data_IF_912180668034
#
_entry.id   IF_912180668034
#
_cell.length_a   1.000
_cell.length_b   1.000
_cell.length_c   1.000
_cell.angle_alpha   90.00
_cell.angle_beta   90.00
_cell.angle_gamma   90.00
#
_symmetry.space_group_name_H-M   'P 1'
#
loop_
_entity.id
_entity.type
_entity.pdbx_description
1 polymer ?
#
# COMPACT_ATOMS: atom_id res chain seq x y z
N UNK A 1 20.20 -30.17 12.90
CA UNK A 1 20.02 -29.89 11.71
C UNK A 1 20.43 -28.26 11.68
N UNK A 2 20.84 -27.75 10.76
CA UNK A 2 21.31 -26.35 11.25
C UNK A 2 20.62 -25.76 10.79
N UNK A 3 19.50 -25.78 9.71
CA UNK A 3 18.52 -25.47 9.08
C UNK A 3 16.98 -25.21 10.27
N UNK A 4 17.16 -26.05 11.08
CA UNK A 4 15.83 -26.17 12.35
C UNK A 4 16.71 -25.31 13.31
N UNK A 5 17.84 -25.63 13.48
CA UNK A 5 18.87 -25.05 14.73
C UNK A 5 18.62 -23.36 14.31
N UNK A 6 18.55 -22.92 13.33
CA UNK A 6 18.22 -21.81 12.61
C UNK A 6 16.84 -20.81 13.04
N UNK A 7 15.99 -21.80 12.28
CA UNK A 7 14.50 -21.39 12.84
C UNK A 7 14.15 -21.39 14.50
N UNK A 8 14.64 -22.13 14.88
CA UNK A 8 14.20 -22.10 16.91
C UNK A 8 15.26 -20.89 16.91
N UNK A 9 15.96 -20.82 16.90
CA UNK A 9 16.96 -19.49 17.39
C UNK A 9 16.24 -18.13 17.16
N UNK A 10 15.80 -18.07 15.48
CA UNK A 10 15.29 -16.92 14.96
C UNK A 10 13.66 -17.11 15.96
N UNK A 11 12.63 -17.80 16.03
CA UNK A 11 11.83 -17.86 16.76
C UNK A 11 12.25 -17.30 18.26
N UNK A 12 12.95 -17.76 18.95
CA UNK A 12 13.33 -17.55 20.58
C UNK A 12 13.71 -16.39 20.36
N UNK A 13 14.58 -15.36 19.74
CA UNK A 13 14.80 -14.44 19.58
C UNK A 13 13.72 -13.12 19.47
N UNK A 14 13.13 -13.73 18.75
CA UNK A 14 11.37 -12.82 18.77
C UNK A 14 10.85 -12.36 19.78
N UNK A 15 10.60 -14.16 20.15
CA UNK A 15 9.15 -14.43 21.56
C UNK A 15 10.14 -13.48 22.78
N UNK A 16 11.36 -13.60 23.01
CA UNK A 16 12.12 -12.95 24.52
C UNK A 16 11.62 -11.52 24.02
N UNK A 17 11.69 -11.09 23.03
CA UNK A 17 11.45 -9.34 22.74
C UNK A 17 9.99 -9.15 23.13
N UNK A 18 9.05 -9.94 23.11
CA UNK A 18 7.28 -9.87 23.51
C UNK A 18 7.48 -10.23 25.39
N UNK A 19 8.34 -11.37 25.80
CA UNK A 19 8.24 -11.41 26.96
C UNK A 19 8.58 -10.53 28.45
N UNK A 20 9.66 -9.53 27.57
CA UNK A 20 10.13 -8.70 28.60
C UNK A 20 8.88 -7.65 28.64
N UNK A 21 8.23 -7.76 27.86
CA UNK A 21 6.96 -6.71 28.64
C UNK A 21 5.64 -7.10 29.06
N UNK A 22 5.84 -8.81 29.25
CA UNK A 22 4.71 -9.74 30.57
C UNK A 22 5.39 -10.54 31.28
N UNK A 23 4.43 -11.16 32.03
CA UNK A 23 5.18 -12.11 32.57
C UNK A 23 5.22 -13.80 32.24
N UNK A 24 6.58 -13.85 32.77
CA UNK A 24 7.03 -15.06 32.14
C UNK A 24 5.68 -16.60 31.88
N UNK A 25 5.40 -16.65 31.15
CA UNK A 25 4.64 -18.21 31.10
C UNK A 25 5.53 -19.20 31.69
N UNK A 26 4.55 -19.98 32.27
CA UNK A 26 4.98 -21.47 32.84
C UNK A 26 5.40 -22.53 31.65
N UNK A 27 6.55 -22.64 32.06
CA UNK A 27 7.33 -23.70 30.82
C UNK A 27 6.06 -24.82 30.47
N UNK A 28 5.62 -25.25 29.19
CA UNK A 28 5.08 -26.31 28.87
C UNK A 28 6.24 -27.17 28.12
N UNK A 29 5.99 -28.54 28.85
CA UNK A 29 6.98 -29.64 27.68
C UNK A 29 6.44 -30.05 26.86
N UNK A 30 6.90 -29.52 25.91
CA UNK A 30 6.56 -29.99 24.41
C UNK A 30 8.04 -31.36 24.11
N UNK A 31 7.55 -32.04 22.74
CA UNK A 31 8.44 -33.18 22.14
C UNK A 31 8.92 -32.17 21.34
N UNK A 32 10.29 -33.03 20.72
CA UNK A 32 10.97 -31.96 20.00
C UNK A 32 10.43 -32.04 18.29
N UNK A 33 9.49 -32.49 18.05
CA UNK A 33 8.43 -32.92 16.88
C UNK A 33 7.60 -31.74 16.80
N UNK A 34 7.18 -31.00 17.86
CA UNK A 34 6.11 -30.43 18.76
C UNK A 34 6.87 -29.17 18.58
N UNK A 35 8.08 -28.88 19.09
CA UNK A 35 8.76 -27.51 19.29
C UNK A 35 8.98 -26.93 17.81
N UNK A 36 9.79 -28.38 16.79
CA UNK A 36 9.43 -27.94 15.74
C UNK A 36 8.52 -26.68 14.48
N UNK A 37 7.48 -27.94 14.77
CA UNK A 37 6.29 -27.59 14.15
C UNK A 37 5.70 -26.02 14.88
N UNK A 38 5.66 -25.94 16.02
CA UNK A 38 5.17 -24.90 16.67
C UNK A 38 6.35 -23.36 16.15
N UNK A 39 7.54 -23.92 15.93
CA UNK A 39 8.40 -23.15 15.60
C UNK A 39 8.58 -22.59 14.07
N UNK A 40 8.21 -23.20 13.10
CA UNK A 40 7.80 -23.47 11.81
C UNK A 40 6.71 -22.46 11.62
N UNK A 41 5.30 -22.81 12.53
CA UNK A 41 4.45 -21.96 12.38
C UNK A 41 4.51 -20.55 12.77
N UNK A 42 4.87 -20.37 13.77
CA UNK A 42 5.74 -18.95 14.39
C UNK A 42 6.74 -18.25 12.92
N UNK A 43 7.42 -18.98 12.65
CA UNK A 43 8.28 -18.01 11.23
C UNK A 43 7.35 -17.84 9.97
N UNK A 44 6.36 -18.73 9.98
CA UNK A 44 5.52 -18.19 8.70
C UNK A 44 4.80 -16.91 9.29
N UNK A 45 4.17 -16.82 10.42
CA UNK A 45 3.26 -16.00 10.93
C UNK A 45 4.35 -14.53 10.59
N UNK A 46 6.05 -14.42 11.34
CA UNK A 46 6.74 -13.66 11.59
C UNK A 46 7.11 -13.21 9.59
N UNK A 47 6.93 -13.98 9.09
CA UNK A 47 7.35 -13.74 7.81
C UNK A 47 5.69 -13.19 6.25
N UNK A 48 4.92 -13.49 7.40
CA UNK A 48 3.12 -13.03 6.91
C UNK A 48 3.16 -11.63 7.94
N UNK A 49 3.93 -11.41 8.76
CA UNK A 49 3.41 -9.85 9.81
C UNK A 49 4.21 -8.89 8.64
N UNK A 50 6.17 -9.49 8.26
CA UNK A 50 6.67 -8.61 7.50
C UNK A 50 6.18 -8.18 6.42
N UNK A 51 5.55 -9.01 5.03
CA UNK A 51 4.79 -8.97 4.01
C UNK A 51 3.98 -7.98 4.13
N UNK A 52 3.09 -7.75 5.37
CA UNK A 52 1.60 -7.29 5.23
C UNK A 52 2.33 -5.94 5.78
N UNK A 53 3.00 -5.60 6.84
CA UNK A 53 3.57 -4.35 7.00
C UNK A 53 3.96 -3.49 6.14
N UNK A 54 4.94 -4.36 4.83
CA UNK A 54 5.17 -4.06 3.43
C UNK A 54 3.89 -3.30 2.66
N UNK A 55 3.40 -4.47 2.79
CA UNK A 55 1.79 -4.30 1.81
C UNK A 55 1.15 -2.93 2.97
N UNK A 56 1.04 -2.69 3.77
CA UNK A 56 0.16 -1.73 4.17
C UNK A 56 1.16 -0.25 4.18
N UNK A 57 2.28 -0.18 4.16
CA UNK A 57 2.92 0.87 3.59
C UNK A 57 3.16 1.76 2.34
N UNK A 58 2.91 0.49 1.36
CA UNK A 58 2.60 0.29 -0.01
C UNK A 58 0.98 0.85 -0.25
N UNK A 59 0.24 0.68 0.58
CA UNK A 59 -1.44 0.69 0.03
C UNK A 59 -1.35 2.11 0.48
N UNK A 60 -0.75 2.55 1.47
CA UNK A 60 -1.10 3.81 2.68
C UNK A 60 -0.09 4.93 1.85
N UNK A 61 0.54 4.82 0.84
CA UNK A 61 1.47 5.47 0.00
C UNK A 61 0.54 5.91 -1.23
N UNK A 62 -0.34 4.84 -1.63
CA UNK A 62 -1.26 4.66 -2.77
C UNK A 62 -2.45 5.27 -2.53
N UNK A 63 -3.00 5.35 -1.08
CA UNK A 63 -4.05 6.08 -0.70
C UNK A 63 -3.81 7.42 -0.76
N UNK A 64 -2.50 8.00 -0.25
CA UNK A 64 -2.12 9.54 -0.20
C UNK A 64 -1.88 10.05 -1.21
N UNK A 65 -1.94 9.42 -2.32
CA UNK A 65 -1.49 9.68 -3.71
C UNK A 65 -2.75 9.84 -4.18
N UNK A 66 -3.94 8.85 -4.31
CA UNK A 66 -5.43 8.80 -4.83
C UNK A 66 -6.26 10.15 -3.80
N UNK A 67 -6.04 9.99 -2.73
CA UNK A 67 -6.75 10.94 -2.20
C UNK A 67 -6.35 12.16 -2.47
N UNK A 68 -5.53 12.67 -2.86
CA UNK A 68 -5.50 14.37 -3.41
C UNK A 68 -5.86 14.47 -4.42
N UNK A 69 -6.27 13.79 -5.19
CA UNK A 69 -7.33 13.92 -6.43
C UNK A 69 -8.33 13.17 -6.45
N UNK A 70 -9.24 12.93 -4.77
CA UNK A 70 -10.55 12.48 -4.69
C UNK A 70 -10.60 11.18 -4.86
N UNK A 71 -12.19 10.88 -4.23
CA UNK A 71 -12.11 9.26 -4.57
C UNK A 71 -13.59 9.19 -5.66
N UNK A 72 -13.08 8.76 -6.50
CA UNK A 72 -13.01 8.77 -8.15
C UNK A 72 -12.80 6.88 -8.25
N UNK A 73 -13.98 6.91 -9.18
CA UNK A 73 -14.14 5.29 -9.43
C UNK A 73 -13.31 4.97 -10.71
N UNK A 74 -11.92 4.22 -10.70
CA UNK A 74 -11.26 4.34 -11.73
C UNK A 74 -11.72 3.42 -13.20
N UNK A 75 -12.76 2.48 -13.10
CA UNK A 75 -13.51 2.01 -13.84
C UNK A 75 -14.44 2.43 -14.77
N UNK A 76 -14.93 3.99 -14.09
CA UNK A 76 -15.75 4.72 -15.05
C UNK A 76 -14.78 5.38 -16.33
N UNK A 77 -13.06 5.76 -15.60
CA UNK A 77 -12.12 6.36 -16.66
C UNK A 77 -11.87 4.94 -17.48
N UNK A 78 -11.81 3.88 -17.10
CA UNK A 78 -11.38 2.52 -18.20
C UNK A 78 -12.56 2.30 -19.35
N UNK A 79 -13.43 2.67 -18.54
CA UNK A 79 -14.75 2.87 -19.58
C UNK A 79 -14.88 4.13 -21.05
N UNK A 80 -14.71 5.27 -20.42
CA UNK A 80 -13.80 6.50 -21.08
C UNK A 80 -13.27 5.93 -22.55
N UNK A 81 -12.27 4.90 -21.93
CA UNK A 81 -11.03 4.23 -22.40
C UNK A 81 -11.70 3.45 -23.80
N UNK A 82 -12.60 2.80 -23.31
CA UNK A 82 -13.22 2.09 -24.46
C UNK A 82 -14.26 2.74 -25.25
N UNK A 83 -14.77 3.91 -24.81
CA UNK A 83 -15.26 4.73 -26.30
C UNK A 83 -14.54 5.41 -26.69
N UNK A 84 -13.37 5.35 -26.94
CA UNK A 84 -12.24 6.21 -27.01
C UNK A 84 -12.15 7.94 -26.67
N UNK A 85 -12.37 7.43 -25.38
CA UNK A 85 -11.90 8.81 -24.75
C UNK A 85 -11.05 8.81 -23.74
N UNK A 86 -10.21 9.44 -24.16
CA UNK A 86 -8.76 9.73 -23.58
C UNK A 86 -8.34 10.52 -22.51
N UNK A 87 -8.36 10.89 -21.16
CA UNK A 87 -8.15 11.54 -19.90
C UNK A 87 -6.14 11.63 -19.53
N UNK A 88 -6.26 12.47 -19.46
CA UNK A 88 -4.89 12.34 -18.65
C UNK A 88 -4.44 13.42 -17.30
N UNK A 89 -4.50 13.11 -16.27
CA UNK A 89 -4.34 14.07 -15.59
C UNK A 89 -2.73 14.63 -14.97
N UNK A 90 -2.73 15.50 -15.00
CA UNK A 90 -1.46 16.56 -14.32
C UNK A 90 -1.57 17.44 -13.20
N UNK A 91 -0.70 17.80 -12.56
CA UNK A 91 -0.25 18.95 -10.93
C UNK A 91 0.38 19.66 -12.00
N UNK A 92 -0.40 20.86 -12.33
CA UNK A 92 0.52 22.07 -12.60
C UNK A 92 0.45 22.97 -11.88
N UNK A 93 1.38 24.53 -12.21
CA UNK A 93 1.38 25.51 -11.57
C UNK A 93 0.71 26.23 -12.66
N UNK A 94 0.95 28.20 -12.11
CA UNK A 94 0.45 28.96 -12.65
C UNK A 94 1.16 29.10 -13.97
N UNK A 95 1.94 28.94 -14.30
CA UNK A 95 3.15 28.72 -15.64
C UNK A 95 2.58 28.03 -16.55
N UNK A 96 2.55 26.87 -15.36
CA UNK A 96 1.82 25.90 -16.68
C UNK A 96 0.57 25.86 -18.07
N UNK A 97 -0.58 26.24 -16.64
CA UNK A 97 -1.17 26.89 -16.97
C UNK A 97 -1.40 27.77 -18.08
N UNK A 98 -0.70 28.84 -17.84
CA UNK A 98 -0.29 29.72 -18.83
C UNK A 98 0.44 29.23 -20.30
N UNK A 99 1.34 28.64 -20.07
CA UNK A 99 1.73 27.86 -21.21
C UNK A 99 1.18 27.29 -21.94
N UNK A 100 0.40 25.86 -21.54
CA UNK A 100 -0.75 25.41 -21.96
C UNK A 100 -1.96 26.46 -22.73
N UNK A 101 -2.65 27.21 -22.04
CA UNK A 101 -3.65 27.82 -22.89
C UNK A 101 -3.30 28.85 -24.39
N UNK A 102 -1.96 28.67 -24.25
CA UNK A 102 -1.00 29.20 -25.85
C UNK A 102 -1.12 28.47 -26.99
N UNK A 103 -1.05 26.66 -26.47
CA UNK A 103 -0.81 25.73 -26.75
C UNK A 103 -2.55 25.50 -27.48
N UNK A 104 -2.91 25.98 -29.14
CA UNK A 104 -4.16 25.28 -29.37
C UNK A 104 -4.16 24.18 -29.70
N UNK A 105 -3.49 23.09 -29.74
CA UNK A 105 -3.67 21.66 -29.88
C UNK A 105 -3.86 21.20 -28.68
N UNK A 106 -3.96 21.94 -27.47
CA UNK A 106 -4.03 21.11 -25.69
C UNK A 106 -5.34 22.18 -25.42
N UNK A 107 -6.40 20.54 -25.57
CA UNK A 107 -7.83 20.53 -24.71
C UNK A 107 -7.42 20.31 -23.08
N UNK A 108 -7.65 20.97 -22.24
CA UNK A 108 -7.46 20.67 -20.94
C UNK A 108 -9.05 21.34 -19.84
N UNK A 109 -9.12 20.61 -18.82
CA UNK A 109 -10.17 21.13 -18.24
C UNK A 109 -9.30 21.54 -16.67
N UNK A 110 -9.29 22.49 -16.11
CA UNK A 110 -8.93 23.06 -14.65
C UNK A 110 -9.87 21.71 -13.57
N UNK A 111 -8.87 21.10 -12.70
CA UNK A 111 -9.14 20.23 -11.30
C UNK A 111 -9.17 20.54 -10.21
N UNK A 112 -10.03 20.74 -9.42
CA UNK A 112 -9.71 20.60 -8.00
C UNK A 112 -8.68 19.56 -7.32
N UNK A 113 -7.77 19.74 -6.94
CA UNK A 113 -7.41 18.30 -6.10
C UNK A 113 -6.57 19.69 -4.89
N UNK A 114 -6.35 18.07 -3.86
CA UNK A 114 -6.10 18.79 -2.47
C UNK A 114 -4.57 19.47 -2.54
N UNK A 115 -4.33 20.63 -2.02
CA UNK A 115 -2.77 21.78 -2.06
C UNK A 115 -2.75 22.01 -2.91
N UNK A 116 -3.38 22.20 -4.58
CA UNK A 116 -2.75 22.30 -5.58
C UNK A 116 -3.78 22.54 -7.12
N UNK A 117 -3.05 22.61 -7.89
CA UNK A 117 -4.25 22.95 -8.70
C UNK A 117 -3.69 21.51 -9.86
N UNK A 118 -4.50 21.26 -11.06
CA UNK A 118 -4.70 20.08 -11.89
C UNK A 118 -5.22 20.82 -12.89
N UNK A 119 -5.02 19.81 -13.58
CA UNK A 119 -5.19 19.74 -15.08
C UNK A 119 -6.08 18.33 -15.69
N UNK A 120 -7.15 18.26 -16.16
CA UNK A 120 -7.49 17.13 -16.88
C UNK A 120 -7.25 17.52 -18.39
N UNK A 121 -6.66 16.59 -19.26
CA UNK A 121 -6.02 16.72 -20.41
C UNK A 121 -6.97 15.94 -21.87
N UNK A 122 -7.95 15.83 -21.96
CA UNK A 122 -8.77 15.21 -23.43
C UNK A 122 -7.73 15.01 -24.51
N UNK A 123 -7.88 13.55 -24.38
CA UNK A 123 -7.28 13.16 -26.38
C UNK A 123 -5.55 12.72 -25.75
N UNK A 124 -4.77 13.12 -26.17
CA UNK A 124 -3.34 12.82 -26.44
C UNK A 124 -2.83 13.27 -24.67
N UNK A 125 -1.82 12.82 -24.64
CA UNK A 125 -1.12 12.69 -23.52
C UNK A 125 -0.20 14.14 -24.13
N UNK A 126 0.36 14.81 -22.79
CA UNK A 126 0.85 16.42 -22.99
C UNK A 126 2.56 15.45 -23.38
N UNK A 127 3.04 16.43 -24.61
CA UNK A 127 4.51 16.13 -24.55
C UNK A 127 5.21 16.58 -23.28
N UNK A 128 7.02 15.90 -23.60
CA UNK A 128 7.60 15.99 -22.59
C UNK A 128 8.65 17.52 -22.65
N UNK A 129 7.99 18.12 -23.79
CA UNK A 129 8.56 19.73 -23.59
C UNK A 129 7.65 20.62 -22.26
N UNK A 130 6.71 20.20 -21.65
CA UNK A 130 6.02 20.65 -20.72
C UNK A 130 6.53 19.89 -19.35
N UNK A 131 7.41 19.53 -19.62
CA UNK A 131 7.91 18.75 -17.98
C UNK A 131 7.17 18.40 -17.13
N UNK A 132 5.74 17.92 -17.06
CA UNK A 132 4.77 17.43 -16.21
C UNK A 132 4.99 16.18 -16.38
N UNK A 133 4.35 15.39 -14.75
CA UNK A 133 4.64 14.05 -14.86
C UNK A 133 2.84 13.56 -14.52
N UNK A 134 2.57 13.08 -15.36
CA UNK A 134 0.69 11.81 -15.67
C UNK A 134 0.71 11.55 -14.35
N UNK A 135 -0.18 11.99 -13.89
CA UNK A 135 -0.87 11.29 -12.54
C UNK A 135 -1.52 9.43 -13.00
N UNK A 136 -0.76 8.64 -12.69
CA UNK A 136 -0.97 7.01 -12.88
C UNK A 136 -2.47 6.83 -12.54
N UNK A 137 -3.56 6.60 -13.61
CA UNK A 137 -4.41 5.78 -13.12
C UNK A 137 -4.78 5.31 -12.13
N UNK A 138 -4.93 4.76 -11.03
CA UNK A 138 -4.91 3.52 -10.20
C UNK A 138 -6.22 2.19 -10.41
N UNK A 139 -5.25 1.46 -10.25
CA UNK A 139 -6.46 -0.01 -10.58
C UNK A 139 -7.85 -0.25 -9.74
N UNK A 140 -7.57 0.55 -8.44
CA UNK A 140 -8.70 0.90 -7.55
C UNK A 140 -8.51 1.77 -7.06
N UNK A 141 -10.32 1.93 -6.58
CA UNK A 141 -10.67 3.19 -5.80
C UNK A 141 -9.78 3.54 -4.67
N UNK A 142 -10.04 4.78 -3.95
CA UNK A 142 -9.99 5.05 -2.68
C UNK A 142 -10.49 4.22 -1.28
N UNK A 143 -11.92 3.90 -2.09
CA UNK A 143 -12.56 3.11 -1.07
C UNK A 143 -11.94 1.80 -0.47
N UNK A 144 -11.30 1.20 -2.03
CA UNK A 144 -11.15 -0.33 -2.00
C UNK A 144 -9.59 0.15 -1.30
N UNK A 145 -8.84 0.84 -1.79
CA UNK A 145 -7.52 0.93 -0.61
C UNK A 145 -7.10 0.86 0.47
N UNK A 146 -8.42 1.65 1.03
CA UNK A 146 -8.63 1.85 2.40
C UNK A 146 -9.44 0.90 3.13
N UNK A 147 -10.15 0.16 2.57
CA UNK A 147 -10.46 -1.58 2.86
C UNK A 147 -9.82 -2.26 3.15
N UNK A 148 -8.84 -2.58 2.05
CA UNK A 148 -7.18 -3.33 2.11
C UNK A 148 -5.96 -3.32 3.55
N UNK A 149 -6.25 -1.65 3.52
CA UNK A 149 -5.75 -1.09 4.78
C UNK A 149 -6.12 -1.59 5.69
N UNK A 150 -7.49 -1.79 6.30
CA UNK A 150 -8.03 -1.90 7.43
C UNK A 150 -8.16 -3.41 7.44
N UNK A 151 -8.26 -4.65 6.33
CA UNK A 151 -8.35 -5.73 6.34
C UNK A 151 -7.02 -6.17 6.93
N UNK A 152 -5.47 -5.70 6.27
CA UNK A 152 -4.03 -5.92 6.72
C UNK A 152 -4.19 -5.49 7.75
N UNK A 153 -4.66 -4.45 8.24
CA UNK A 153 -3.86 -3.86 10.00
C UNK A 153 -4.68 -4.95 11.03
N UNK A 154 -6.03 -5.57 11.00
CA UNK A 154 -6.65 -6.24 11.31
C UNK A 154 -6.03 -7.63 11.72
N UNK A 155 -5.78 -8.03 10.62
CA UNK A 155 -4.58 -9.47 10.97
C UNK A 155 -3.20 -9.44 11.09
N UNK A 156 -3.00 -8.00 11.21
CA UNK A 156 -1.58 -7.86 11.96
C UNK A 156 -1.83 -7.67 13.46
N UNK A 157 -2.93 -7.35 13.45
CA UNK A 157 -2.93 -7.28 15.51
C UNK A 157 -3.34 -8.91 15.77
N UNK A 158 -3.89 -9.52 15.21
CA UNK A 158 -4.27 -10.84 15.00
C UNK A 158 -3.33 -11.75 15.48
N UNK A 159 -2.43 -11.49 14.32
CA UNK A 159 -0.87 -12.05 14.77
C UNK A 159 0.00 -11.67 15.50
N UNK A 160 -0.01 -10.29 16.04
CA UNK A 160 0.55 -9.84 17.01
C UNK A 160 -0.31 -10.60 18.60
N UNK A 161 -1.20 -10.95 18.18
CA UNK A 161 -2.14 -11.44 19.82
C UNK A 161 -1.40 -12.75 19.75
N UNK A 162 -1.59 -13.61 18.54
CA UNK A 162 -0.82 -14.89 18.54
C UNK A 162 0.62 -15.24 19.27
N UNK A 163 1.20 -13.99 18.82
CA UNK A 163 2.59 -14.00 19.57
C UNK A 163 3.16 -13.64 21.03
N UNK A 164 1.80 -13.06 21.18
CA UNK A 164 1.49 -12.44 22.68
C UNK A 164 1.05 -13.39 23.58
N UNK A 165 0.44 -14.50 22.81
CA UNK A 165 -0.11 -15.61 23.63
C UNK A 165 0.48 -16.69 23.89
N UNK A 166 1.50 -16.86 22.74
CA UNK A 166 2.61 -18.08 22.44
C UNK A 166 3.68 -17.95 23.47
N UNK A 167 3.40 -16.62 24.05
CA UNK A 167 5.03 -16.61 24.93
C UNK A 167 3.93 -16.54 26.87
#
# INVERSE_FOLDING_TARGET
REKDKAAVQKVVGNLESYVDKKNPVSSISLSDSDILTTAYSLLSLMDEEQKNLESIRLLRSERDRISSWGDFDPNELKALEKEGIFLHFYSVGKKDIKALSLDENVKFIPVSVKGGQAICVIGEALGKEYQLSEFQIPEKGLGEVEAEILILEKRQEEIRHIFTEAT
#
